data_IF_782450470577
#
_entry.id   IF_782450470577
#
_cell.length_a   1.000
_cell.length_b   1.000
_cell.length_c   1.000
_cell.angle_alpha   90.00
_cell.angle_beta   90.00
_cell.angle_gamma   90.00
#
_symmetry.space_group_name_H-M   'P 1'
#
loop_
_entity.id
_entity.type
_entity.pdbx_description
1 polymer ?
#
# COMPACT_ATOMS: atom_id res chain seq x y z
N UNK A 1 75.50 -4.64 -2.50
CA UNK A 1 75.50 -6.17 -2.82
C UNK A 1 75.61 -6.72 -1.92
N UNK A 2 74.85 -7.52 -1.64
CA UNK A 2 74.03 -8.82 -1.10
C UNK A 2 74.40 -9.05 0.51
N UNK A 3 72.97 -8.72 1.06
CA UNK A 3 72.46 -10.05 1.91
C UNK A 3 71.08 -10.01 2.26
N UNK A 4 69.87 -10.80 1.47
CA UNK A 4 68.46 -11.02 1.93
C UNK A 4 68.95 -12.25 2.34
N UNK A 5 68.69 -12.83 3.44
CA UNK A 5 67.96 -14.03 4.08
C UNK A 5 66.70 -14.74 3.57
N UNK A 6 66.98 -16.04 3.02
CA UNK A 6 66.24 -16.60 2.80
C UNK A 6 66.11 -17.89 3.82
N UNK A 7 64.70 -18.78 3.71
CA UNK A 7 63.30 -19.19 4.19
C UNK A 7 63.12 -19.66 5.36
N UNK A 8 61.89 -20.16 5.45
CA UNK A 8 61.47 -21.71 4.82
C UNK A 8 60.20 -21.67 4.52
N UNK A 9 59.99 -22.01 3.20
CA UNK A 9 58.72 -23.21 2.98
C UNK A 9 57.95 -24.13 4.04
N UNK A 10 56.51 -24.26 3.99
CA UNK A 10 56.43 -25.74 3.35
C UNK A 10 54.51 -26.03 3.36
N UNK A 11 53.81 -26.39 2.35
CA UNK A 11 53.45 -27.34 2.45
C UNK A 11 51.71 -27.23 2.91
N UNK A 12 50.96 -27.07 2.52
CA UNK A 12 49.66 -28.04 2.66
C UNK A 12 48.36 -27.14 1.76
N UNK A 13 48.40 -27.54 0.42
CA UNK A 13 47.27 -27.73 -0.72
C UNK A 13 46.80 -29.18 -0.09
N UNK A 14 45.46 -29.35 0.69
CA UNK A 14 44.15 -30.02 0.78
C UNK A 14 43.47 -28.93 1.88
N UNK A 15 42.29 -29.51 2.06
CA UNK A 15 41.13 -29.76 3.18
C UNK A 15 40.50 -28.49 2.38
N UNK A 16 39.01 -28.52 2.13
CA UNK A 16 37.86 -28.13 2.57
C UNK A 16 37.00 -27.21 1.65
N UNK A 17 36.45 -28.00 0.48
CA UNK A 17 35.16 -27.47 0.02
C UNK A 17 34.49 -26.78 0.96
N UNK A 18 33.69 -25.76 0.09
CA UNK A 18 32.73 -24.81 0.29
C UNK A 18 31.47 -25.91 0.38
N UNK A 19 30.60 -26.42 1.56
CA UNK A 19 29.91 -27.32 1.31
C UNK A 19 28.85 -26.45 0.59
N UNK A 20 28.49 -27.25 -0.63
CA UNK A 20 26.80 -27.06 -1.65
C UNK A 20 25.82 -27.27 -0.25
N UNK A 21 25.77 -26.51 0.84
CA UNK A 21 24.50 -26.02 1.01
C UNK A 21 22.88 -25.62 -0.04
N UNK A 22 22.16 -26.46 -0.35
CA UNK A 22 20.81 -26.10 -0.92
C UNK A 22 20.43 -24.80 0.47
N UNK A 23 20.08 -22.97 -0.18
CA UNK A 23 19.55 -22.37 0.04
C UNK A 23 18.39 -22.60 -0.66
N UNK A 24 17.79 -23.94 0.52
CA UNK A 24 16.38 -23.43 0.10
C UNK A 24 15.49 -22.18 0.29
N UNK A 25 14.38 -21.78 -0.67
CA UNK A 25 14.42 -20.23 -0.28
C UNK A 25 14.35 -20.09 1.55
N UNK A 26 14.99 -19.46 2.17
CA UNK A 26 14.90 -18.69 3.64
C UNK A 26 13.36 -18.11 3.50
N UNK A 27 12.45 -18.88 4.20
CA UNK A 27 11.07 -18.71 4.74
C UNK A 27 11.73 -17.23 5.64
N UNK A 28 12.14 -16.61 5.74
CA UNK A 28 12.62 -15.84 7.03
C UNK A 28 12.88 -14.24 5.85
N UNK A 29 12.10 -13.32 6.17
CA UNK A 29 11.76 -12.03 5.93
C UNK A 29 10.36 -11.90 5.64
N UNK A 30 9.76 -12.45 6.45
CA UNK A 30 8.21 -11.80 7.09
C UNK A 30 8.89 -10.79 8.15
N UNK A 31 9.19 -9.57 7.87
CA UNK A 31 9.11 -8.71 8.88
C UNK A 31 8.21 -8.57 9.65
N UNK A 32 8.11 -8.77 10.87
CA UNK A 32 7.03 -8.46 11.71
C UNK A 32 6.21 -6.86 11.79
N UNK A 33 5.59 -6.57 10.69
CA UNK A 33 5.77 -5.34 10.86
C UNK A 33 5.16 -4.89 11.69
N UNK A 34 4.57 -3.48 12.70
CA UNK A 34 3.85 -2.98 13.39
C UNK A 34 2.38 -3.63 12.94
N UNK A 35 1.70 -3.93 13.91
CA UNK A 35 -0.07 -4.30 13.34
C UNK A 35 -0.81 -4.71 14.67
N UNK A 36 -1.85 -3.13 15.08
CA UNK A 36 -2.01 -3.35 16.22
C UNK A 36 -3.87 -3.42 15.89
N UNK A 37 -4.43 -4.54 16.60
CA UNK A 37 -5.79 -4.33 16.12
C UNK A 37 -5.99 -3.46 16.98
N UNK A 38 -6.57 -2.73 17.05
CA UNK A 38 -8.02 -1.29 18.03
C UNK A 38 -8.98 -1.77 18.17
N UNK A 39 -9.11 -1.45 19.42
CA UNK A 39 -10.93 -1.78 19.51
C UNK A 39 -11.02 -0.46 20.03
N UNK A 40 -12.81 0.04 19.55
CA UNK A 40 -13.13 1.24 19.50
C UNK A 40 -14.31 0.77 20.16
N UNK A 41 -14.73 1.18 21.13
CA UNK A 41 -16.41 1.41 21.67
C UNK A 41 -17.08 2.45 21.16
N UNK A 42 -18.41 2.48 20.65
CA UNK A 42 -19.09 3.54 19.86
C UNK A 42 -20.62 2.69 20.43
N UNK A 43 -21.26 4.01 20.60
CA UNK A 43 -23.07 4.25 21.31
C UNK A 43 -23.93 4.76 19.97
N UNK A 44 -24.27 3.84 19.72
CA UNK A 44 -25.57 3.92 19.02
C UNK A 44 -26.69 5.72 19.04
N UNK A 45 -26.36 7.05 18.49
CA UNK A 45 -27.22 7.73 18.42
C UNK A 45 -28.84 7.49 18.44
N UNK A 46 -29.08 6.43 17.90
CA UNK A 46 -31.10 6.13 17.37
C UNK A 46 -31.58 5.28 17.98
N UNK A 47 -31.01 4.26 19.15
CA UNK A 47 -31.71 3.32 19.30
C UNK A 47 -32.02 3.82 21.25
N UNK A 48 -33.65 3.17 21.26
CA UNK A 48 -33.69 3.79 22.31
C UNK A 48 -33.07 2.87 23.71
N UNK A 49 -32.27 1.93 23.53
CA UNK A 49 -31.50 1.07 24.13
C UNK A 49 -29.95 1.85 23.99
N UNK A 50 -28.90 2.27 25.54
CA UNK A 50 -27.74 2.31 24.77
C UNK A 50 -27.07 1.32 24.67
N UNK A 51 -27.01 1.36 23.46
CA UNK A 51 -26.08 -0.33 22.73
C UNK A 51 -25.00 0.35 22.55
N UNK A 52 -23.87 -0.39 23.26
CA UNK A 52 -22.60 -0.43 23.15
C UNK A 52 -22.16 -1.17 22.23
N UNK A 53 -21.58 -1.06 21.22
CA UNK A 53 -20.81 -1.89 20.32
C UNK A 53 -19.27 -1.55 20.12
N UNK A 54 -18.76 -2.63 20.00
CA UNK A 54 -17.39 -2.59 19.76
C UNK A 54 -17.08 -2.58 17.90
N UNK A 55 -16.09 -1.54 17.80
CA UNK A 55 -15.12 -1.98 16.54
C UNK A 55 -14.23 -1.94 16.23
N UNK A 56 -13.25 -2.95 15.29
CA UNK A 56 -12.34 -3.83 15.59
C UNK A 56 -11.75 -3.13 14.51
N UNK A 57 -10.69 -2.10 14.37
CA UNK A 57 -10.03 -1.73 13.22
C UNK A 57 -8.28 -2.43 13.47
N UNK A 58 -7.89 -2.67 12.55
CA UNK A 58 -6.47 -3.17 12.42
C UNK A 58 -5.57 -1.36 11.40
N UNK A 59 -4.58 -1.01 12.53
CA UNK A 59 -3.89 -0.31 11.85
C UNK A 59 -2.17 -0.27 11.79
N UNK A 60 -1.61 -0.15 10.96
CA UNK A 60 -0.26 -0.73 10.87
C UNK A 60 0.11 0.16 9.53
N UNK A 61 1.92 0.67 9.96
CA UNK A 61 2.71 1.31 9.50
C UNK A 61 3.73 0.52 8.73
N UNK A 62 3.49 0.52 7.28
CA UNK A 62 4.75 -0.25 6.15
C UNK A 62 4.71 0.78 5.09
N UNK A 63 5.88 0.60 4.62
CA UNK A 63 6.71 1.32 3.58
C UNK A 63 6.15 2.54 3.55
N UNK A 64 6.08 3.35 4.63
CA UNK A 64 6.05 4.71 5.05
C UNK A 64 4.73 5.04 4.58
N UNK A 65 3.69 4.06 4.89
CA UNK A 65 2.20 4.24 4.36
C UNK A 65 1.73 4.05 5.96
N UNK A 66 0.40 4.71 6.79
CA UNK A 66 -0.17 3.82 7.40
C UNK A 66 -1.66 3.06 6.32
N UNK A 67 -1.79 2.04 6.95
CA UNK A 67 -2.81 1.29 6.43
C UNK A 67 -3.75 1.16 7.68
N UNK A 68 -4.94 0.95 6.87
CA UNK A 68 -6.44 0.67 7.84
C UNK A 68 -7.19 -0.23 7.32
N UNK A 69 -7.56 -1.51 7.95
CA UNK A 69 -7.23 -2.47 7.47
C UNK A 69 -7.10 -3.02 5.91
N UNK A 70 -5.75 -2.88 5.88
CA UNK A 70 -4.67 -2.98 4.89
C UNK A 70 -5.28 -1.69 4.00
N UNK A 71 -5.93 -0.75 4.11
CA UNK A 71 -6.15 -0.11 3.19
C UNK A 71 -5.34 1.26 3.24
N UNK A 72 -4.48 2.01 2.30
CA UNK A 72 -3.40 3.23 2.71
C UNK A 72 -4.29 4.68 2.38
N UNK A 73 -3.62 5.09 3.82
CA UNK A 73 -4.18 6.39 4.33
C UNK A 73 -3.13 7.52 4.04
N UNK A 74 -3.36 8.09 3.29
CA UNK A 74 -2.62 9.13 3.42
C UNK A 74 -2.25 10.28 4.40
N UNK A 75 -1.50 11.16 4.32
CA UNK A 75 -1.40 12.13 5.01
C UNK A 75 -2.16 13.35 5.33
N UNK A 76 -3.13 14.00 6.29
CA UNK A 76 -4.04 14.38 6.21
C UNK A 76 -5.14 14.04 6.92
N UNK A 77 -6.62 14.12 7.12
CA UNK A 77 -7.76 13.37 7.02
C UNK A 77 -8.40 12.26 6.09
N UNK A 78 -8.81 11.52 6.13
CA UNK A 78 -8.92 10.90 5.17
C UNK A 78 -10.54 10.07 6.07
N UNK A 79 -11.61 10.02 5.02
CA UNK A 79 -13.10 9.48 6.04
C UNK A 79 -13.08 7.72 4.82
N UNK A 80 -12.63 6.95 5.50
CA UNK A 80 -12.30 5.82 5.19
C UNK A 80 -13.70 5.26 4.99
N UNK A 81 -14.94 4.54 4.29
CA UNK A 81 -15.93 3.92 4.10
C UNK A 81 -15.12 2.00 4.05
N UNK A 82 -15.28 0.76 5.49
CA UNK A 82 -14.87 0.26 5.03
C UNK A 82 -15.71 -0.88 5.61
N UNK A 83 -15.93 -1.66 5.27
CA UNK A 83 -15.91 -3.47 5.76
C UNK A 83 -15.39 -3.51 6.98
N UNK A 84 -15.78 -3.93 8.18
CA UNK A 84 -14.96 -4.50 9.42
C UNK A 84 -15.63 -4.95 10.05
N UNK A 85 -15.08 -5.76 11.31
CA UNK A 85 -15.70 -6.49 12.19
C UNK A 85 -16.33 -5.49 13.71
N UNK A 86 -17.53 -6.12 13.67
CA UNK A 86 -18.52 -5.51 15.07
C UNK A 86 -18.88 -6.59 16.14
N UNK A 87 -18.45 -6.30 17.53
CA UNK A 87 -18.75 -6.98 18.56
C UNK A 87 -19.67 -6.05 19.25
N UNK A 88 -21.06 -6.70 19.45
CA UNK A 88 -22.12 -6.41 20.12
C UNK A 88 -21.45 -6.54 22.08
N UNK A 89 -21.66 -5.96 22.45
CA UNK A 89 -21.57 -5.96 24.18
C UNK A 89 -22.18 -6.95 25.11
N UNK A 90 -21.08 -8.37 25.28
CA UNK A 90 -21.45 -9.49 25.64
C UNK A 90 -22.03 -10.61 24.33
N UNK A 91 -21.08 -10.24 23.62
CA UNK A 91 -21.46 -11.30 22.57
C UNK A 91 -19.82 -12.01 22.32
N UNK A 92 -19.83 -13.31 21.96
CA UNK A 92 -18.67 -13.33 21.43
C UNK A 92 -18.53 -13.50 19.93
N UNK A 93 -19.61 -13.27 19.40
CA UNK A 93 -20.00 -13.34 18.05
C UNK A 93 -19.61 -12.29 17.28
N UNK A 94 -18.95 -11.72 16.13
CA UNK A 94 -18.97 -10.39 16.01
C UNK A 94 -19.91 -10.49 14.12
N UNK A 95 -19.79 -9.24 13.95
CA UNK A 95 -20.59 -9.63 12.53
C UNK A 95 -19.62 -8.48 11.40
N UNK A 96 -19.65 -9.08 9.95
CA UNK A 96 -19.03 -8.05 9.96
C UNK A 96 -19.84 -6.60 8.90
N UNK A 97 -20.00 -5.56 9.04
CA UNK A 97 -20.60 -4.39 8.48
C UNK A 97 -20.02 -2.78 8.51
N UNK A 98 -20.75 -2.27 7.28
CA UNK A 98 -20.09 -1.44 6.74
C UNK A 98 -19.59 -0.21 7.64
N UNK A 99 -18.61 0.09 7.73
CA UNK A 99 -18.17 1.30 9.21
C UNK A 99 -17.83 2.26 8.42
N UNK A 100 -18.32 4.27 8.71
CA UNK A 100 -17.21 4.96 8.14
C UNK A 100 -16.75 5.38 9.15
N UNK A 101 -15.27 5.83 8.94
CA UNK A 101 -14.25 6.40 9.87
C UNK A 101 -13.73 7.79 9.57
N UNK A 102 -13.41 8.64 10.56
CA UNK A 102 -12.18 9.67 10.02
C UNK A 102 -10.86 9.02 10.54
N UNK A 103 -9.71 9.34 9.47
CA UNK A 103 -8.77 9.06 10.22
C UNK A 103 -7.69 10.05 9.43
N UNK A 104 -7.07 10.84 10.81
CA UNK A 104 -5.96 11.56 11.02
C UNK A 104 -4.69 11.22 10.87
N UNK A 105 -4.13 10.97 10.14
CA UNK A 105 -2.55 11.03 9.77
C UNK A 105 -1.73 12.14 9.90
N UNK A 106 -1.02 12.25 10.59
CA UNK A 106 -0.08 13.09 10.67
C UNK A 106 1.44 13.19 10.48
N UNK A 107 2.82 14.00 10.49
CA UNK A 107 4.13 13.32 10.11
C UNK A 107 4.25 14.51 10.84
N UNK A 108 4.81 14.61 12.01
CA UNK A 108 5.48 15.60 12.57
C UNK A 108 7.13 15.55 12.66
N UNK A 109 7.75 16.60 12.22
CA UNK A 109 9.44 16.42 12.38
C UNK A 109 10.03 16.76 13.73
N UNK A 110 10.67 16.07 15.08
CA UNK A 110 10.65 16.26 15.79
C UNK A 110 11.61 17.42 16.03
N UNK A 111 12.48 17.42 15.26
CA UNK A 111 13.72 18.30 15.31
C UNK A 111 13.91 18.72 14.02
N UNK A 112 14.43 20.19 13.79
CA UNK A 112 14.89 20.07 12.32
C UNK A 112 15.86 19.47 12.30
N UNK A 113 16.72 18.78 11.38
CA UNK A 113 17.80 18.24 10.54
C UNK A 113 17.58 16.35 11.78
N UNK A 114 16.86 16.19 12.56
CA UNK A 114 16.58 14.98 13.26
C UNK A 114 16.29 13.89 11.99
N UNK A 115 16.81 12.65 12.04
CA UNK A 115 16.80 11.44 10.80
C UNK A 115 15.08 10.75 11.21
N UNK A 116 14.90 11.13 12.54
CA UNK A 116 13.49 11.15 12.75
C UNK A 116 12.59 11.59 12.55
N UNK A 117 11.04 10.82 12.64
CA UNK A 117 9.84 11.46 12.53
C UNK A 117 8.95 10.79 12.95
N UNK A 118 7.96 11.31 13.40
CA UNK A 118 6.68 10.89 14.63
C UNK A 118 5.49 10.85 13.58
N UNK A 119 4.73 9.70 13.36
CA UNK A 119 3.72 9.69 12.81
C UNK A 119 2.47 9.71 13.29
N UNK A 120 1.47 10.36 13.80
CA UNK A 120 0.36 10.37 14.50
C UNK A 120 -0.74 10.12 14.03
N UNK A 121 -1.37 8.73 14.55
CA UNK A 121 -3.09 8.26 13.69
C UNK A 121 -3.76 8.56 14.76
N UNK A 122 -5.02 9.32 14.67
CA UNK A 122 -6.27 9.52 15.37
C UNK A 122 -7.52 9.24 14.19
N UNK A 123 -8.57 8.47 14.96
CA UNK A 123 -9.62 8.13 14.55
C UNK A 123 -10.89 8.26 15.31
N UNK A 124 -11.88 8.16 14.41
CA UNK A 124 -13.02 9.00 14.82
C UNK A 124 -14.15 8.36 14.10
N UNK A 125 -14.75 7.05 14.94
CA UNK A 125 -16.02 6.72 14.28
C UNK A 125 -17.21 7.16 14.26
N UNK A 126 -17.86 7.48 12.62
CA UNK A 126 -18.64 7.92 12.49
C UNK A 126 -20.50 7.77 12.62
N UNK A 127 -20.13 6.62 11.70
CA UNK A 127 -21.44 5.56 11.32
C UNK A 127 -21.35 4.46 11.00
N UNK A 128 -22.03 3.38 11.63
CA UNK A 128 -21.98 1.98 11.39
C UNK A 128 -23.61 1.42 11.09
N UNK A 129 -23.14 0.35 10.02
CA UNK A 129 -24.66 0.32 9.43
C UNK A 129 -25.37 1.80 8.72
N UNK A 130 -24.61 2.43 8.44
CA UNK A 130 -25.60 3.43 7.94
C UNK A 130 -26.17 4.28 9.18
N UNK A 131 -26.12 3.99 10.20
CA UNK A 131 -26.60 4.70 11.72
C UNK A 131 -24.99 5.46 12.43
N UNK A 132 -25.43 7.01 12.32
CA UNK A 132 -24.56 7.86 13.15
C UNK A 132 -24.23 7.15 14.61
N UNK A 133 -22.73 7.31 15.22
CA UNK A 133 -22.63 7.10 16.06
C UNK A 133 -21.85 8.00 17.04
N UNK A 134 -21.90 8.08 18.27
CA UNK A 134 -21.03 8.50 19.50
C UNK A 134 -20.05 7.82 20.47
N UNK A 135 -18.82 8.46 20.22
CA UNK A 135 -17.94 8.18 20.58
C UNK A 135 -16.84 9.06 21.46
N UNK A 136 -16.75 8.34 22.79
CA UNK A 136 -16.62 9.61 23.48
C UNK A 136 -14.76 9.41 23.45
N UNK A 137 -13.97 8.54 23.67
CA UNK A 137 -12.54 8.86 23.31
C UNK A 137 -12.47 7.90 22.31
N UNK A 138 -10.74 8.55 21.23
CA UNK A 138 -10.46 8.13 20.52
C UNK A 138 -8.97 7.47 21.19
N UNK A 139 -8.63 6.48 19.97
CA UNK A 139 -7.16 6.07 20.45
C UNK A 139 -6.39 6.91 19.41
N UNK A 140 -5.05 7.16 19.81
CA UNK A 140 -3.83 7.62 19.50
C UNK A 140 -2.37 6.65 19.01
N UNK A 141 -1.78 6.36 18.02
CA UNK A 141 -1.29 5.84 17.82
C UNK A 141 -0.41 7.09 17.37
N UNK A 142 1.37 6.07 17.67
CA UNK A 142 2.36 6.92 17.52
C UNK A 142 3.27 6.09 16.91
N UNK A 143 4.10 6.41 15.95
CA UNK A 143 4.89 5.55 14.96
C UNK A 143 6.04 6.64 15.27
N UNK A 144 7.27 6.26 16.05
CA UNK A 144 8.53 6.80 15.84
C UNK A 144 9.54 6.08 14.76
N UNK A 145 9.61 6.83 13.67
CA UNK A 145 10.08 6.14 12.51
C UNK A 145 11.36 6.74 11.92
N UNK A 146 12.67 6.12 11.31
CA UNK A 146 13.87 6.59 11.00
C UNK A 146 13.25 7.26 9.40
N UNK A 147 14.43 8.08 9.01
CA UNK A 147 15.37 7.38 7.38
C UNK A 147 14.84 6.95 6.36
N UNK A 148 14.76 5.75 6.39
CA UNK A 148 14.23 4.31 5.60
C UNK A 148 12.57 4.74 5.76
N UNK A 149 12.16 5.31 6.79
CA UNK A 149 10.41 4.89 7.20
C UNK A 149 10.46 3.56 8.27
N UNK A 150 11.53 2.98 8.51
CA UNK A 150 11.44 1.90 9.34
C UNK A 150 11.04 1.83 11.30
N UNK A 151 9.95 1.27 11.61
CA UNK A 151 9.59 1.55 13.20
C UNK A 151 10.78 1.65 13.50
N UNK A 152 10.62 2.50 14.70
CA UNK A 152 12.05 2.18 15.56
C UNK A 152 10.83 2.10 16.97
N UNK A 153 9.82 2.27 17.34
CA UNK A 153 8.99 2.70 18.09
C UNK A 153 7.63 2.40 18.10
N UNK A 154 6.66 1.78 18.36
CA UNK A 154 5.47 2.52 18.46
C UNK A 154 4.50 2.32 19.99
N UNK A 155 3.79 3.49 19.92
CA UNK A 155 2.90 3.37 21.04
C UNK A 155 1.10 3.38 20.96
N UNK A 156 0.82 3.65 21.64
CA UNK A 156 -0.64 3.83 21.92
C UNK A 156 -1.41 4.26 23.16
N UNK A 157 -2.12 5.07 23.10
CA UNK A 157 -3.07 5.62 24.27
C UNK A 157 -4.32 6.01 23.48
N UNK A 158 -5.08 6.17 25.17
CA UNK A 158 -6.47 6.53 24.74
C UNK A 158 -6.61 7.64 25.25
N UNK A 159 -7.46 8.78 24.40
CA UNK A 159 -7.81 10.22 24.71
C UNK A 159 -9.22 10.86 24.57
N UNK A 160 -9.58 11.61 25.06
CA UNK A 160 -10.89 12.28 24.86
C UNK A 160 -10.75 12.66 23.53
N UNK A 161 -11.95 12.30 22.76
CA UNK A 161 -11.92 12.48 21.25
C UNK A 161 -12.38 14.19 21.50
N UNK A 162 -12.85 15.14 22.48
CA UNK A 162 -13.07 16.33 21.85
C UNK A 162 -11.49 16.97 22.27
N UNK A 163 -10.72 16.85 22.86
CA UNK A 163 -9.57 17.02 22.75
C UNK A 163 -8.52 16.49 21.92
N UNK A 164 -8.89 15.37 21.18
CA UNK A 164 -7.95 15.35 19.74
C UNK A 164 -7.70 16.79 18.65
N UNK A 165 -6.89 16.36 18.33
CA UNK A 165 -6.48 17.24 16.79
C UNK A 165 -7.39 17.00 15.40
N UNK A 166 -7.59 15.62 15.63
CA UNK A 166 -8.97 15.16 13.82
C UNK A 166 -10.32 15.76 14.58
N UNK A 167 -10.38 15.93 15.90
CA UNK A 167 -12.04 16.74 16.46
C UNK A 167 -11.75 18.44 15.85
N UNK A 168 -10.83 19.05 16.14
CA UNK A 168 -10.58 20.41 15.49
C UNK A 168 -10.48 20.54 14.08
N UNK A 169 -10.57 19.46 13.28
CA UNK A 169 -10.16 19.74 11.49
C UNK A 169 -11.45 19.61 10.98
N UNK A 170 -11.95 20.18 10.20
CA UNK A 170 -13.06 20.79 9.75
C UNK A 170 -13.68 19.15 8.99
N UNK A 171 -14.66 18.76 9.10
CA UNK A 171 -15.09 17.75 7.85
C UNK A 171 -15.22 17.89 6.96
N UNK A 172 -15.43 18.90 6.29
CA UNK A 172 -15.50 20.20 4.59
C UNK A 172 -14.39 19.51 3.82
N UNK A 173 -13.38 19.14 4.56
CA UNK A 173 -11.71 18.48 3.77
C UNK A 173 -11.58 17.41 4.02
N UNK A 174 -12.35 16.40 4.20
CA UNK A 174 -11.54 15.28 4.71
C UNK A 174 -11.51 14.69 2.94
N UNK A 175 -10.54 13.63 2.43
CA UNK A 175 -10.65 12.94 1.56
C UNK A 175 -11.15 11.52 1.69
N UNK A 176 -12.34 11.45 0.70
CA UNK A 176 -13.23 10.48 0.99
C UNK A 176 -12.74 9.30 0.15
N UNK A 177 -12.81 8.23 0.84
CA UNK A 177 -11.80 6.87 0.45
C UNK A 177 -12.76 6.37 0.85
N UNK A 178 -13.02 5.22 -0.35
CA UNK A 178 -14.06 3.84 0.05
C UNK A 178 -13.81 2.72 -0.74
N UNK A 179 -13.54 1.67 0.58
CA UNK A 179 -13.02 0.56 0.35
C UNK A 179 -13.61 -0.69 -0.75
N UNK A 180 -13.38 -1.33 -1.76
CA UNK A 180 -14.06 -2.36 -2.70
C UNK A 180 -14.44 -3.12 -1.78
N UNK A 181 -15.86 -3.39 -2.00
CA UNK A 181 -16.49 -4.26 -0.39
C UNK A 181 -15.92 -5.64 -0.41
N UNK A 182 -15.66 -6.07 0.41
CA UNK A 182 -14.86 -7.51 0.86
C UNK A 182 -16.31 -8.61 0.53
N UNK A 183 -17.68 -8.19 -0.15
CA UNK A 183 -18.76 -9.05 -0.65
C UNK A 183 -17.79 -10.27 -1.46
N UNK A 184 -17.67 -11.69 -1.09
CA UNK A 184 -17.61 -12.86 -1.99
C UNK A 184 -18.83 -12.98 -2.42
N UNK A 185 -18.84 -11.78 -3.44
CA UNK A 185 -20.35 -12.55 -4.99
C UNK A 185 -18.75 -13.12 -5.53
N UNK A 186 -18.84 -14.27 -6.07
CA UNK A 186 -18.91 -15.13 -7.03
C UNK A 186 -18.21 -14.32 -7.91
N UNK A 187 -17.30 -14.03 -8.40
CA UNK A 187 -16.50 -13.79 -9.83
C UNK A 187 -17.43 -13.85 -10.82
N UNK A 188 -18.12 -13.03 -11.21
CA UNK A 188 -18.98 -12.75 -12.47
C UNK A 188 -17.67 -11.42 -13.42
N UNK A 189 -16.82 -12.73 -14.22
CA UNK A 189 -16.42 -12.43 -14.69
C UNK A 189 -15.29 -10.88 -15.22
N UNK A 190 -14.45 -10.16 -15.41
CA UNK A 190 -14.21 -9.27 -15.69
C UNK A 190 -15.28 -9.00 -17.26
N UNK A 191 -15.86 -8.66 -17.11
CA UNK A 191 -16.45 -7.60 -18.30
C UNK A 191 -14.80 -6.84 -19.59
N UNK A 192 -14.16 -7.96 -20.53
CA UNK A 192 -13.01 -7.70 -21.00
C UNK A 192 -13.54 -6.25 -21.76
N UNK A 193 -13.32 -5.61 -21.69
CA UNK A 193 -12.85 -3.98 -22.05
C UNK A 193 -11.59 -4.45 -22.96
N UNK A 194 -11.95 -4.79 -24.49
CA UNK A 194 -10.79 -4.89 -25.68
C UNK A 194 -10.57 -3.83 -25.91
N UNK A 195 -9.22 -3.75 -25.18
CA UNK A 195 -8.20 -2.91 -25.81
C UNK A 195 -6.63 -3.29 -25.34
N UNK A 196 -6.14 -4.14 -26.67
CA UNK A 196 -4.60 -4.17 -26.32
C UNK A 196 -4.52 -5.42 -27.34
N UNK A 197 -4.33 -5.11 -28.86
CA UNK A 197 -4.04 -5.76 -30.02
C UNK A 197 -2.50 -6.36 -29.59
N UNK A 198 -1.90 -7.09 -28.85
CA UNK A 198 -0.49 -7.89 -29.00
C UNK A 198 -0.47 -9.15 -30.27
N UNK A 199 -0.30 -8.74 -31.01
CA UNK A 199 -0.46 -9.89 -32.33
C UNK A 199 1.22 -10.34 -32.06
N UNK A 200 1.04 -11.19 -31.54
CA UNK A 200 2.31 -12.09 -31.73
C UNK A 200 2.66 -12.49 -32.87
N UNK A 201 3.57 -12.56 -33.37
CA UNK A 201 4.07 -12.98 -34.75
C UNK A 201 4.40 -14.43 -34.81
N UNK A 202 3.80 -15.24 -35.24
CA UNK A 202 4.09 -16.67 -35.12
C UNK A 202 4.02 -17.25 -37.01
N UNK A 203 5.35 -17.09 -37.11
CA UNK A 203 6.20 -17.56 -38.55
C UNK A 203 6.22 -19.24 -38.18
N UNK A 204 5.31 -20.12 -38.87
CA UNK A 204 6.10 -21.36 -39.39
C UNK A 204 5.75 -21.51 -40.70
N UNK A 205 6.21 -22.39 -41.65
CA UNK A 205 6.61 -22.68 -43.02
C UNK A 205 5.94 -23.82 -43.48
N UNK A 206 5.64 -23.56 -44.44
CA UNK A 206 5.87 -24.42 -45.92
C UNK A 206 4.55 -25.88 -46.39
N UNK A 207 3.59 -25.58 -47.25
CA UNK A 207 3.88 -26.85 -48.14
C UNK A 207 3.39 -26.22 -49.79
N UNK A 208 4.09 -26.37 -50.63
CA UNK A 208 4.00 -25.99 -51.94
C UNK A 208 3.11 -26.65 -52.53
N UNK A 209 2.87 -25.72 -53.75
CA UNK A 209 2.51 -26.08 -55.17
C UNK A 209 1.80 -24.91 -55.87
N UNK A 210 2.66 -24.72 -57.52
CA UNK A 210 2.32 -24.19 -58.39
C UNK A 210 2.22 -23.06 -58.57
N UNK A 211 2.32 -22.63 -59.47
CA UNK A 211 2.83 -20.96 -60.31
C UNK A 211 1.19 -20.33 -61.16
N UNK A 212 1.36 -19.12 -61.93
CA UNK A 212 2.15 -18.10 -61.41
C UNK A 212 1.07 -16.78 -61.34
N UNK A 213 1.26 -15.68 -61.34
CA UNK A 213 0.96 -14.32 -61.53
C UNK A 213 -0.24 -13.46 -60.58
N UNK A 214 0.12 -13.04 -60.17
CA UNK A 214 -0.30 -11.49 -60.03
C UNK A 214 0.04 -10.56 -58.54
N UNK A 215 0.83 -9.64 -58.79
CA UNK A 215 0.76 -8.80 -57.63
C UNK A 215 -0.10 -8.21 -56.86
N UNK A 216 -0.50 -8.38 -55.32
CA UNK A 216 -1.43 -7.79 -54.97
C UNK A 216 -1.04 -6.09 -54.51
N UNK A 217 -2.10 -5.81 -55.12
CA UNK A 217 -1.67 -3.67 -55.02
C UNK A 217 -0.87 -3.35 -54.03
N UNK A 218 -0.09 -2.51 -53.89
CA UNK A 218 0.23 -1.40 -52.95
C UNK A 218 -0.58 -0.45 -52.64
N UNK A 219 -1.21 -0.43 -51.41
CA UNK A 219 -2.11 0.68 -51.20
C UNK A 219 -0.75 2.33 -51.24
N UNK A 220 -0.95 3.21 -51.70
CA UNK A 220 -0.36 4.31 -51.99
C UNK A 220 0.31 5.40 -50.80
N UNK A 221 1.41 4.79 -50.43
CA UNK A 221 2.34 6.10 -49.31
C UNK A 221 1.89 7.52 -49.53
N UNK A 222 0.70 8.00 -49.26
CA UNK A 222 1.19 9.71 -48.93
C UNK A 222 2.23 9.96 -48.32
N UNK A 223 3.16 10.50 -49.69
CA UNK A 223 4.00 10.97 -49.15
C UNK A 223 4.48 12.32 -48.72
N UNK A 224 4.45 12.59 -47.58
CA UNK A 224 5.04 14.20 -47.01
C UNK A 224 6.05 15.12 -48.23
N UNK A 225 5.96 16.04 -48.76
CA UNK A 225 6.46 16.96 -49.51
C UNK A 225 7.18 17.05 -48.77
N UNK A 226 8.94 16.67 -48.79
CA UNK A 226 10.09 18.01 -48.16
C UNK A 226 10.18 19.18 -48.37
N UNK A 227 10.57 19.72 -48.68
CA UNK A 227 12.15 21.40 -48.75
C UNK A 227 11.69 22.53 -49.15
N UNK A 228 11.62 23.46 -48.89
CA UNK A 228 12.95 24.14 -49.61
C UNK A 228 13.26 25.03 -48.42
N UNK A 229 15.17 25.22 -48.33
CA UNK A 229 15.49 26.11 -47.81
C UNK A 229 15.63 27.45 -48.10
N UNK A 230 16.06 28.39 -47.80
CA UNK A 230 17.08 29.29 -47.60
C UNK A 230 17.71 30.29 -46.82
N UNK A 231 18.53 30.51 -46.16
CA UNK A 231 19.60 31.74 -46.09
C UNK A 231 18.90 32.87 -45.13
N UNK A 232 19.37 33.08 -43.99
CA UNK A 232 20.15 34.26 -43.30
C UNK A 232 20.51 35.21 -44.05
N UNK A 233 20.19 37.07 -43.75
CA UNK A 233 21.75 37.28 -42.91
C UNK A 233 21.05 38.31 -41.80
N UNK A 234 22.06 38.02 -40.39
CA UNK A 234 23.16 38.88 -40.01
C UNK A 234 22.31 40.24 -39.66
N UNK A 235 21.86 41.19 -38.53
CA UNK A 235 22.66 42.06 -37.55
C UNK A 235 22.41 41.96 -36.20
#
# INVERSE_FOLDING_TARGET
METVLWPPWSWFCLWLLPRLLLSGPSLADAALHPQESIRINVTNLKSIEDIHEQVIFNISFFNGQVLVNDFPVKNGVTRVMCPTVILESGSTTGRIQEVAVRILVHEWPLVLGSHIKLIVVQEEVMEVGGKQIQQEDTTEIEFLVNEEMHVLRYSSFSTPLKESMLYSISRDKDILFTVPNLSGKEVQAPLQTTSQYLLQQMETTVEEDTAPGKLPETPLRVASPSSYKECSPYW
#
